data_IF_458644073762
#
_entry.id   IF_458644073762
#
_cell.length_a   1.000
_cell.length_b   1.000
_cell.length_c   1.000
_cell.angle_alpha   90.00
_cell.angle_beta   90.00
_cell.angle_gamma   90.00
#
_symmetry.space_group_name_H-M   'P 1'
#
loop_
_entity.id
_entity.type
_entity.pdbx_description
1 polymer ?
#
# COMPACT_ATOMS: atom_id res chain seq x y z
N UNK A 1 -32.75 -17.98 -41.38
CA UNK A 1 -32.89 -17.51 -39.94
C UNK A 1 -31.84 -17.50 -38.95
N UNK A 2 -31.14 -18.93 -38.97
CA UNK A 2 -30.46 -19.31 -37.84
C UNK A 2 -28.75 -18.20 -37.68
N UNK A 3 -28.58 -17.36 -39.20
CA UNK A 3 -27.05 -16.91 -39.37
C UNK A 3 -27.28 -15.59 -38.78
N UNK A 4 -28.55 -14.87 -39.02
CA UNK A 4 -29.23 -13.75 -38.66
C UNK A 4 -29.25 -13.29 -37.44
N UNK A 5 -29.97 -14.24 -36.41
CA UNK A 5 -29.93 -14.41 -35.01
C UNK A 5 -28.64 -14.62 -34.30
N UNK A 6 -27.71 -15.25 -35.16
CA UNK A 6 -26.32 -15.51 -34.05
C UNK A 6 -25.41 -13.84 -34.51
N UNK A 7 -25.61 -13.47 -35.79
CA UNK A 7 -25.34 -12.12 -36.03
C UNK A 7 -25.81 -10.35 -34.77
N UNK A 8 -27.17 -11.08 -35.15
CA UNK A 8 -27.60 -9.45 -33.90
C UNK A 8 -26.56 -10.12 -32.49
N UNK A 9 -27.10 -11.56 -32.24
CA UNK A 9 -26.64 -12.03 -31.31
C UNK A 9 -24.67 -11.44 -30.47
N UNK A 10 -24.39 -11.28 -31.91
CA UNK A 10 -22.83 -10.79 -31.46
C UNK A 10 -22.71 -9.07 -31.28
N UNK A 11 -23.52 -8.59 -32.16
CA UNK A 11 -23.66 -6.75 -32.56
C UNK A 11 -24.15 -6.71 -30.85
N UNK A 12 -25.24 -7.59 -29.96
CA UNK A 12 -25.76 -7.02 -28.78
C UNK A 12 -24.62 -7.27 -27.63
N UNK A 13 -24.00 -8.52 -27.74
CA UNK A 13 -22.76 -8.42 -26.65
C UNK A 13 -21.51 -7.43 -27.01
N UNK A 14 -21.24 -6.92 -28.65
CA UNK A 14 -20.22 -6.01 -28.69
C UNK A 14 -20.79 -4.39 -27.90
N UNK A 15 -21.70 -4.50 -28.34
CA UNK A 15 -22.29 -3.16 -27.90
C UNK A 15 -22.72 -3.42 -26.45
N UNK A 16 -22.95 -3.81 -25.29
CA UNK A 16 -23.24 -4.03 -23.82
C UNK A 16 -21.53 -4.21 -23.56
N UNK A 17 -20.83 -4.85 -24.07
CA UNK A 17 -18.85 -5.03 -23.88
C UNK A 17 -18.59 -3.37 -24.47
N UNK A 18 -18.97 -2.91 -25.15
CA UNK A 18 -18.64 -1.41 -25.29
C UNK A 18 -19.31 -0.42 -24.33
N UNK A 19 -20.47 -0.30 -23.72
CA UNK A 19 -21.25 0.47 -22.67
C UNK A 19 -20.50 -0.22 -21.53
N UNK A 20 -20.24 -1.05 -21.56
CA UNK A 20 -19.35 -1.42 -20.18
C UNK A 20 -18.52 -0.97 -19.52
N UNK A 21 -17.45 -1.00 -21.14
CA UNK A 21 -15.75 -0.67 -20.92
C UNK A 21 -15.96 1.14 -20.81
N UNK A 22 -16.67 1.72 -21.41
CA UNK A 22 -17.21 2.95 -21.38
C UNK A 22 -17.57 3.28 -20.24
N UNK A 23 -18.13 2.96 -19.27
CA UNK A 23 -19.23 3.32 -17.87
C UNK A 23 -17.78 2.96 -16.75
N UNK A 24 -16.90 1.93 -16.96
CA UNK A 24 -15.82 1.76 -16.14
C UNK A 24 -14.63 2.87 -16.60
N UNK A 25 -14.62 3.13 -17.78
CA UNK A 25 -13.50 4.34 -17.82
C UNK A 25 -13.97 5.58 -17.09
N UNK A 26 -15.18 6.13 -17.55
CA UNK A 26 -15.94 7.18 -16.42
C UNK A 26 -15.70 7.00 -15.07
N UNK A 27 -15.70 6.13 -14.70
CA UNK A 27 -15.64 5.52 -13.17
C UNK A 27 -13.95 6.06 -12.73
N UNK A 28 -13.25 5.28 -13.42
CA UNK A 28 -11.69 5.48 -13.28
C UNK A 28 -11.16 7.34 -13.32
N UNK A 29 -12.07 7.85 -13.96
CA UNK A 29 -12.17 9.39 -14.17
C UNK A 29 -12.27 10.30 -13.85
N UNK A 30 -13.58 9.85 -12.94
CA UNK A 30 -14.37 10.15 -11.93
C UNK A 30 -13.28 10.31 -10.74
N UNK A 31 -12.67 8.99 -10.34
CA UNK A 31 -11.81 8.76 -9.24
C UNK A 31 -10.57 9.20 -9.23
N UNK A 32 -9.79 9.45 -10.45
CA UNK A 32 -8.68 10.36 -10.80
C UNK A 32 -8.62 11.93 -10.54
N UNK A 33 -10.25 12.46 -11.00
CA UNK A 33 -10.23 14.00 -10.66
C UNK A 33 -10.77 14.49 -8.98
N UNK A 34 -11.16 13.38 -8.20
CA UNK A 34 -11.40 13.20 -6.77
C UNK A 34 -9.89 13.22 -6.42
N UNK A 35 -8.96 12.74 -6.49
CA UNK A 35 -7.65 12.51 -6.16
C UNK A 35 -6.98 13.88 -6.54
N UNK A 36 -7.15 14.59 -7.75
CA UNK A 36 -7.00 15.64 -8.13
C UNK A 36 -6.76 16.86 -6.77
N UNK A 37 -8.44 16.45 -6.40
CA UNK A 37 -8.35 17.53 -4.99
C UNK A 37 -8.28 17.01 -3.94
N UNK A 38 -8.30 15.86 -3.38
CA UNK A 38 -7.59 15.41 -2.06
C UNK A 38 -6.29 14.91 -1.68
N UNK A 39 -5.72 14.95 -3.14
CA UNK A 39 -4.39 14.44 -2.47
C UNK A 39 -4.31 12.94 -2.22
N UNK A 40 -5.69 12.46 -2.42
CA UNK A 40 -5.63 11.15 -1.94
C UNK A 40 -6.15 9.82 -3.20
N UNK A 41 -5.32 8.90 -3.50
CA UNK A 41 -5.92 8.07 -4.95
C UNK A 41 -6.19 6.55 -3.87
N UNK A 42 -7.67 5.86 -3.66
CA UNK A 42 -8.32 5.16 -3.21
C UNK A 42 -8.58 3.88 -4.08
N UNK A 43 -7.99 2.64 -4.35
CA UNK A 43 -8.13 1.75 -5.57
C UNK A 43 -8.90 1.05 -5.10
N UNK A 44 -9.23 0.77 -3.75
CA UNK A 44 -9.61 -0.14 -3.18
C UNK A 44 -11.09 -1.07 -3.26
N UNK A 45 -11.46 -0.40 -4.65
CA UNK A 45 -12.99 -0.83 -4.57
C UNK A 45 -12.32 -1.71 -5.67
N UNK A 46 -14.16 -2.91 -5.79
CA UNK A 46 -14.42 -3.64 -7.25
C UNK A 46 -14.76 -3.49 -8.56
N UNK A 47 -14.81 -2.03 -8.67
CA UNK A 47 -14.99 -0.85 -9.64
C UNK A 47 -13.59 -0.69 -11.08
N UNK A 48 -12.43 -1.02 -9.53
CA UNK A 48 -11.21 -0.30 -9.83
C UNK A 48 -10.52 -2.15 -10.76
N UNK A 49 -11.07 -2.88 -10.25
CA UNK A 49 -10.51 -4.33 -11.00
C UNK A 49 -9.87 -4.11 -12.52
N UNK A 50 -8.66 -3.93 -12.74
CA UNK A 50 -8.40 -4.01 -13.64
C UNK A 50 -8.36 -2.65 -14.21
N UNK A 51 -8.45 -1.62 -13.68
CA UNK A 51 -8.86 -0.21 -13.86
C UNK A 51 -7.25 0.08 -14.66
N UNK A 52 -6.88 0.88 -16.00
CA UNK A 52 -6.05 1.16 -16.20
C UNK A 52 -5.35 2.82 -15.76
N UNK A 53 -4.47 3.00 -15.09
CA UNK A 53 -4.12 3.95 -14.46
C UNK A 53 -3.60 4.68 -15.46
N UNK A 54 -3.60 5.60 -16.54
CA UNK A 54 -2.90 6.33 -17.89
C UNK A 54 -2.75 7.48 -17.13
N UNK A 55 -3.03 8.13 -16.26
CA UNK A 55 -2.39 9.79 -15.77
C UNK A 55 -1.70 9.24 -14.04
N UNK A 56 -1.26 9.82 -13.54
CA UNK A 56 -0.75 10.19 -12.27
C UNK A 56 -2.11 11.52 -11.84
N UNK A 57 -3.13 11.67 -10.84
CA UNK A 57 -3.51 12.18 -10.20
C UNK A 57 -2.25 14.18 -9.61
N UNK A 58 -2.67 15.36 -9.43
CA UNK A 58 -1.88 16.23 -9.93
C UNK A 58 -1.62 16.31 -7.84
N UNK A 59 -0.37 16.07 -7.26
CA UNK A 59 -0.37 16.08 -6.01
C UNK A 59 -0.68 15.37 -5.17
N UNK A 60 -0.57 14.08 -5.56
CA UNK A 60 -0.79 12.60 -4.98
C UNK A 60 -0.13 12.93 -4.23
N UNK A 61 -0.26 12.86 -2.38
CA UNK A 61 0.16 12.34 -1.80
C UNK A 61 -0.21 10.95 -0.99
N UNK A 62 -1.04 10.64 -0.96
CA UNK A 62 -1.50 8.97 -0.51
C UNK A 62 -1.85 8.44 -1.77
N UNK A 63 -1.52 7.01 -1.85
CA UNK A 63 -2.40 5.64 -2.36
C UNK A 63 -2.28 4.70 -2.02
N UNK A 64 -3.33 4.35 -2.13
CA UNK A 64 -4.18 3.19 -1.31
C UNK A 64 -4.85 2.20 -2.15
N UNK A 65 -3.88 0.56 -2.47
CA UNK A 65 -4.48 -0.22 -3.90
C UNK A 65 -4.48 -1.54 -2.61
N UNK A 66 -5.33 -2.60 -3.54
CA UNK A 66 -5.54 -3.55 -3.20
C UNK A 66 -5.31 -4.41 -4.18
N UNK A 67 -4.34 -5.42 -4.40
CA UNK A 67 -3.88 -5.96 -4.99
C UNK A 67 -4.70 -7.37 -5.50
N UNK A 68 -5.95 -7.64 -4.85
CA UNK A 68 -6.87 -8.46 -5.19
C UNK A 68 -7.80 -7.72 -6.69
N UNK A 69 -8.03 -6.47 -6.51
CA UNK A 69 -8.49 -5.56 -7.29
C UNK A 69 -7.95 -4.74 -8.16
N UNK A 70 -6.38 -4.26 -8.17
CA UNK A 70 -5.30 -3.38 -9.00
C UNK A 70 -4.50 -4.37 -9.23
N UNK A 71 -4.39 -5.26 -10.44
CA UNK A 71 -3.12 -6.11 -10.27
C UNK A 71 -2.18 -5.54 -11.43
N UNK A 72 -2.07 -4.01 -12.23
CA UNK A 72 -0.76 -3.53 -12.58
C UNK A 72 -1.10 -2.44 -11.61
N UNK A 73 0.12 -2.61 -10.90
CA UNK A 73 0.85 -1.85 -9.88
C UNK A 73 2.18 -0.94 -10.66
N UNK A 74 2.50 -0.81 -11.73
CA UNK A 74 3.52 -0.63 -12.53
C UNK A 74 3.44 0.93 -12.82
N UNK A 75 2.22 1.70 -13.09
CA UNK A 75 1.61 3.36 -12.77
C UNK A 75 2.53 3.81 -11.35
N UNK A 76 2.95 2.98 -10.12
CA UNK A 76 3.28 3.10 -9.20
C UNK A 76 5.22 4.10 -9.29
N UNK A 77 5.71 3.19 -10.17
CA UNK A 77 7.20 4.14 -10.29
C UNK A 77 6.88 5.04 -11.03
N UNK A 78 5.61 5.90 -11.45
CA UNK A 78 5.50 7.04 -12.38
C UNK A 78 5.33 8.43 -11.23
N UNK A 79 4.96 7.69 -9.67
CA UNK A 79 4.37 8.17 -8.97
C UNK A 79 5.61 8.95 -7.79
N UNK A 80 5.47 10.65 -8.57
CA UNK A 80 7.03 11.09 -7.46
C UNK A 80 5.82 11.83 -6.29
N UNK A 81 6.84 11.85 -5.65
CA UNK A 81 6.28 13.02 -3.79
C UNK A 81 5.55 12.21 -2.85
N UNK A 82 5.12 11.15 -3.55
CA UNK A 82 3.97 10.37 -2.54
C UNK A 82 4.58 10.17 -1.15
N UNK A 83 3.85 10.75 0.04
CA UNK A 83 4.64 10.37 1.56
C UNK A 83 3.76 9.21 1.97
N UNK A 84 2.75 8.82 1.42
CA UNK A 84 1.61 7.67 2.32
C UNK A 84 1.71 6.60 1.35
N UNK A 85 1.93 5.53 1.61
CA UNK A 85 1.44 4.12 0.73
C UNK A 85 0.89 3.25 1.64
N UNK A 86 0.13 2.58 1.14
CA UNK A 86 -1.17 2.11 1.58
C UNK A 86 -1.20 0.78 0.63
N UNK A 87 -0.80 -0.87 0.90
CA UNK A 87 -0.75 -1.84 0.30
C UNK A 87 -1.54 -2.92 0.79
N UNK A 88 -2.15 -3.89 0.26
CA UNK A 88 -3.73 -4.71 0.75
C UNK A 88 -3.13 -5.76 -0.37
N UNK A 89 -3.19 -7.04 0.26
CA UNK A 89 -3.52 -8.54 -0.44
C UNK A 89 -2.31 -8.75 -1.72
N UNK A 90 -1.85 -9.81 -1.60
CA UNK A 90 -1.19 -10.58 -2.52
C UNK A 90 -0.14 -9.51 -3.68
N UNK A 91 0.64 -8.88 -3.39
CA UNK A 91 1.70 -8.08 -3.87
C UNK A 91 2.83 -8.40 -3.82
N UNK A 92 3.61 -9.34 -4.92
CA UNK A 92 5.19 -9.72 -4.78
C UNK A 92 6.37 -9.13 -5.48
N UNK A 93 5.91 -8.30 -6.12
CA UNK A 93 7.10 -6.96 -6.81
C UNK A 93 6.76 -6.03 -6.31
N UNK A 94 7.45 -5.83 -5.41
CA UNK A 94 8.20 -3.99 -4.48
C UNK A 94 9.14 -3.11 -4.94
N UNK A 95 9.68 -3.53 -6.41
CA UNK A 95 10.31 -2.53 -6.44
C UNK A 95 9.30 -1.58 -7.13
N UNK A 96 8.75 -1.31 -7.20
CA UNK A 96 8.45 0.37 -7.11
C UNK A 96 8.58 1.46 -5.93
N UNK A 97 8.87 0.62 -4.69
CA UNK A 97 9.43 1.33 -3.75
C UNK A 97 10.85 1.96 -3.66
N UNK A 98 11.71 1.54 -4.63
CA UNK A 98 13.01 2.22 -4.94
C UNK A 98 12.69 3.76 -5.54
N UNK A 99 13.74 4.60 -4.60
CA UNK A 99 13.76 6.01 -5.23
C UNK A 99 12.35 6.72 -4.80
N UNK A 100 11.34 6.12 -3.62
CA UNK A 100 9.90 6.76 -3.09
C UNK A 100 10.86 7.53 -1.84
N UNK A 101 11.68 8.76 -2.23
CA UNK A 101 12.59 9.48 -1.22
C UNK A 101 11.53 10.24 -0.64
N UNK A 102 10.23 10.92 -0.78
CA UNK A 102 9.50 11.49 0.11
C UNK A 102 8.27 10.52 0.77
N UNK A 103 9.06 9.23 0.83
CA UNK A 103 7.74 8.47 1.36
C UNK A 103 8.32 7.86 3.23
N UNK A 104 6.95 8.97 3.83
CA UNK A 104 7.12 8.88 5.31
C UNK A 104 6.15 7.84 6.16
N UNK A 105 4.97 7.32 5.60
CA UNK A 105 4.01 6.38 5.64
C UNK A 105 4.11 5.01 5.05
N UNK A 106 4.86 3.88 5.15
CA UNK A 106 4.21 2.23 4.19
C UNK A 106 3.71 1.47 4.94
N UNK A 107 2.69 1.21 4.74
CA UNK A 107 1.26 0.19 4.96
C UNK A 107 1.56 -1.21 4.35
N UNK A 108 1.93 -2.44 4.84
CA UNK A 108 1.28 -3.54 3.70
C UNK A 108 1.05 -4.58 4.48
N UNK A 109 0.01 -4.61 4.42
CA UNK A 109 -1.12 -5.81 4.62
C UNK A 109 -1.41 -6.83 4.02
N UNK A 110 -0.93 -8.06 4.80
CA UNK A 110 -1.57 -9.57 3.73
C UNK A 110 -0.61 -9.31 2.87
N UNK A 111 0.62 -8.92 2.21
CA UNK A 111 1.19 -8.90 1.31
C UNK A 111 2.74 -9.76 1.14
N UNK A 112 3.25 -9.89 -0.06
CA UNK A 112 4.51 -11.11 -0.09
C UNK A 112 5.55 -10.75 0.25
N UNK A 113 5.50 -9.22 0.40
CA UNK A 113 6.51 -9.04 1.26
C UNK A 113 7.45 -9.52 2.02
N UNK A 114 8.95 -10.22 1.85
CA UNK A 114 9.88 -10.43 2.43
C UNK A 114 11.60 -9.69 2.51
N UNK A 115 11.52 -8.69 1.42
CA UNK A 115 12.70 -7.97 1.63
C UNK A 115 12.75 -6.94 2.34
N UNK A 116 13.43 -6.16 3.36
CA UNK A 116 13.33 -5.35 4.22
C UNK A 116 14.78 -4.91 3.75
N UNK A 117 15.49 -4.96 2.98
CA UNK A 117 16.65 -3.89 2.38
C UNK A 117 15.70 -2.63 1.29
N UNK A 118 14.61 -3.18 0.69
CA UNK A 118 13.96 -2.03 -0.15
C UNK A 118 13.55 -1.18 0.52
N UNK A 119 13.05 -0.97 1.48
CA UNK A 119 12.64 0.24 2.29
C UNK A 119 13.77 0.55 3.28
N UNK A 120 15.18 0.00 3.34
CA UNK A 120 16.18 0.37 4.47
C UNK A 120 16.39 2.02 4.32
N UNK A 121 16.38 2.10 3.22
CA UNK A 121 17.01 3.60 2.93
C UNK A 121 15.98 4.79 2.69
N UNK A 122 14.51 4.38 3.01
CA UNK A 122 13.62 5.29 2.57
C UNK A 122 13.24 6.39 4.40
N UNK A 123 13.05 7.30 3.59
CA UNK A 123 12.63 7.97 5.27
C UNK A 123 11.56 8.16 6.33
N UNK A 124 10.96 6.54 6.20
CA UNK A 124 9.60 6.05 6.86
C UNK A 124 9.74 6.65 8.18
N UNK A 125 9.19 7.01 8.79
CA UNK A 125 8.24 7.71 10.42
C UNK A 125 7.37 6.40 11.18
N UNK A 126 6.50 5.79 9.82
CA UNK A 126 5.54 4.65 10.73
C UNK A 126 5.52 3.93 9.50
N UNK A 127 5.81 2.35 9.93
CA UNK A 127 5.91 1.25 9.28
C UNK A 127 4.98 0.16 10.01
N UNK A 128 3.87 -0.40 8.77
CA UNK A 128 2.68 -1.47 8.85
C UNK A 128 3.06 -2.53 8.75
N UNK A 129 3.10 -3.73 9.06
CA UNK A 129 3.71 -5.12 8.93
C UNK A 129 2.76 -6.05 9.26
N UNK A 130 1.60 -6.11 8.75
CA UNK A 130 0.58 -6.96 9.12
C UNK A 130 0.61 -7.86 8.27
N UNK A 131 0.26 -8.94 8.81
CA UNK A 131 0.37 -11.14 7.99
C UNK A 131 1.41 -10.50 7.06
N UNK A 132 2.81 -10.03 6.86
CA UNK A 132 3.71 -10.11 6.07
C UNK A 132 5.13 -10.98 6.57
N UNK A 133 5.42 -12.15 5.79
CA UNK A 133 6.60 -12.57 6.35
C UNK A 133 8.08 -12.62 6.01
N UNK A 134 8.72 -10.82 6.51
CA UNK A 134 9.60 -10.83 6.25
C UNK A 134 10.80 -11.13 7.00
N UNK A 135 12.08 -11.19 6.11
CA UNK A 135 13.33 -11.76 6.30
C UNK A 135 14.01 -10.58 7.02
N UNK A 136 14.73 -10.83 8.11
CA UNK A 136 15.80 -9.65 8.83
C UNK A 136 14.95 -8.62 8.72
N UNK A 137 13.95 -8.70 9.96
CA UNK A 137 12.75 -7.97 10.42
C UNK A 137 13.79 -6.98 11.15
N UNK A 138 14.87 -7.04 12.21
CA UNK A 138 15.58 -6.49 12.64
C UNK A 138 16.42 -5.37 12.10
N UNK A 139 16.31 -5.17 10.16
CA UNK A 139 16.66 -3.98 10.10
C UNK A 139 15.84 -2.82 10.12
N UNK A 140 14.81 -2.80 11.23
CA UNK A 140 13.66 -1.83 11.07
C UNK A 140 14.82 -0.92 12.19
N UNK A 141 16.16 -1.56 13.00
CA UNK A 141 16.88 -0.73 14.02
C UNK A 141 17.68 0.17 12.96
N UNK A 142 17.86 -0.22 11.62
CA UNK A 142 18.92 0.87 10.97
C UNK A 142 18.12 1.87 10.00
N UNK A 143 17.10 2.12 10.94
CA UNK A 143 15.91 3.16 9.73
C UNK A 143 15.51 4.48 10.67
N UNK A 144 16.64 5.44 11.05
CA UNK A 144 16.57 6.61 11.82
C UNK A 144 15.41 7.49 11.69
N UNK A 145 14.58 7.16 11.02
CA UNK A 145 13.69 8.19 10.72
C UNK A 145 12.15 7.41 11.36
N UNK A 146 12.18 5.93 11.64
CA UNK A 146 11.29 5.39 12.06
C UNK A 146 11.29 5.91 13.36
N UNK A 147 9.71 5.88 13.48
CA UNK A 147 9.08 6.25 14.79
C UNK A 147 8.27 5.44 15.68
N UNK A 148 7.35 5.09 14.19
CA UNK A 148 6.28 4.25 14.79
C UNK A 148 6.32 2.95 13.81
N UNK A 149 6.60 1.71 14.66
CA UNK A 149 6.40 0.18 13.97
C UNK A 149 5.23 -0.74 14.17
N UNK A 150 4.13 -1.06 13.62
CA UNK A 150 2.76 -2.07 14.15
C UNK A 150 3.27 -3.50 13.50
N UNK A 151 3.30 -4.65 14.16
CA UNK A 151 3.79 -5.75 14.17
C UNK A 151 2.68 -6.86 14.20
N UNK A 152 2.44 -7.90 13.20
CA UNK A 152 1.82 -8.77 13.93
C UNK A 152 2.84 -9.73 15.35
N UNK A 153 1.90 -10.16 16.17
CA UNK A 153 2.33 -11.06 16.37
C UNK A 153 3.64 -11.96 16.47
N UNK A 154 3.41 -12.37 15.24
CA UNK A 154 4.50 -13.93 14.66
C UNK A 154 5.49 -13.19 14.47
N UNK A 155 5.48 -11.89 13.89
CA UNK A 155 6.97 -11.27 12.96
C UNK A 155 7.26 -10.34 14.50
N UNK A 156 6.21 -10.16 15.47
CA UNK A 156 7.45 -9.81 16.92
C UNK A 156 7.75 -10.54 18.03
N UNK A 157 7.82 -12.18 17.38
CA UNK A 157 8.39 -13.00 18.15
C UNK A 157 10.08 -13.15 17.75
N UNK A 158 10.01 -12.92 16.39
CA UNK A 158 11.26 -12.93 15.52
C UNK A 158 12.31 -11.81 15.81
N UNK A 159 11.81 -10.75 15.86
CA UNK A 159 12.69 -9.68 16.30
C UNK A 159 12.99 -9.26 18.14
N UNK A 160 13.95 -9.43 18.43
CA UNK A 160 14.46 -8.29 19.64
C UNK A 160 13.89 -7.34 19.74
N UNK A 161 12.71 -7.09 20.63
CA UNK A 161 12.06 -6.01 20.70
C UNK A 161 12.95 -5.28 21.69
N UNK A 162 13.71 -5.03 22.33
CA UNK A 162 14.63 -4.59 23.72
C UNK A 162 15.91 -3.73 22.52
N UNK A 163 16.38 -4.28 21.75
CA UNK A 163 17.46 -3.64 20.60
C UNK A 163 16.29 -2.27 20.26
N UNK A 164 15.76 -1.86 19.84
CA UNK A 164 15.48 -0.69 19.27
C UNK A 164 15.96 0.63 20.12
N UNK A 165 15.78 0.24 21.63
CA UNK A 165 15.76 1.73 22.60
C UNK A 165 17.11 1.68 22.49
N UNK A 166 18.32 0.69 22.14
CA UNK A 166 19.52 1.00 21.99
C UNK A 166 19.55 1.84 20.66
N UNK A 167 19.25 1.88 19.83
CA UNK A 167 19.48 2.43 17.89
C UNK A 167 18.73 3.57 18.17
N UNK A 168 17.27 3.33 18.87
CA UNK A 168 16.44 4.52 17.49
C UNK A 168 15.58 4.30 19.19
N UNK A 169 15.88 5.07 20.42
CA UNK A 169 15.29 5.19 21.59
C UNK A 169 13.84 5.77 21.45
N UNK A 170 13.45 6.35 20.30
CA UNK A 170 12.34 7.28 20.19
C UNK A 170 10.99 6.46 19.50
N UNK A 171 11.81 5.27 19.29
CA UNK A 171 10.66 4.05 18.57
C UNK A 171 9.16 3.83 19.12
N UNK A 172 8.14 3.99 18.79
CA UNK A 172 7.27 2.94 19.39
C UNK A 172 6.87 1.83 18.41
N UNK A 173 6.85 0.41 19.20
CA UNK A 173 6.75 -0.43 18.72
C UNK A 173 5.52 -1.07 19.37
N UNK A 174 3.77 -1.64 18.61
CA UNK A 174 2.79 -1.67 19.27
C UNK A 174 2.84 -3.20 18.12
N UNK A 175 1.84 -4.06 18.77
CA UNK A 175 1.83 -5.45 17.77
C UNK A 175 0.58 -5.86 18.47
N UNK A 176 -0.25 -6.30 16.68
CA UNK A 176 -1.51 -6.54 16.50
C UNK A 176 -1.51 -8.30 17.06
N UNK A 177 -2.64 -8.27 17.68
CA UNK A 177 -3.18 -9.73 18.00
C UNK A 177 -4.55 -10.22 18.25
N UNK A 178 -5.10 -10.56 17.41
CA UNK A 178 -6.52 -10.94 17.22
C UNK A 178 -7.16 -10.13 17.54
N UNK A 179 -7.26 -9.03 16.72
CA UNK A 179 -7.75 -7.13 16.84
C UNK A 179 -7.24 -6.23 18.08
N UNK A 180 -6.43 -6.65 18.78
CA UNK A 180 -6.35 -6.36 20.16
C UNK A 180 -4.58 -5.64 19.93
N UNK A 181 -4.84 -4.17 20.11
CA UNK A 181 -3.29 -3.79 20.17
C UNK A 181 -2.35 -3.80 20.92
N UNK A 182 -1.35 -4.15 21.25
CA UNK A 182 -0.64 -4.02 22.33
C UNK A 182 1.06 -2.99 22.35
N UNK A 183 0.81 -2.26 22.98
CA UNK A 183 2.01 -1.12 22.63
C UNK A 183 2.95 -2.24 23.67
N UNK A 184 4.09 -2.34 23.20
CA UNK A 184 5.55 -3.11 23.93
C UNK A 184 6.46 -1.62 24.21
N UNK A 185 6.75 -1.03 23.14
CA UNK A 185 7.39 0.08 23.53
C UNK A 185 7.06 1.25 23.11
N UNK A 186 7.42 2.20 24.66
CA UNK A 186 6.69 3.51 24.49
C UNK A 186 8.05 4.28 24.32
N UNK A 187 7.53 5.67 23.86
CA UNK A 187 8.84 6.69 24.08
C UNK A 187 8.33 6.73 25.53
N UNK A 188 10.37 6.87 26.13
CA UNK A 188 10.20 6.93 27.25
C UNK A 188 9.41 8.37 27.80
N UNK A 189 9.01 8.53 28.62
CA UNK A 189 8.49 9.81 29.42
C UNK A 189 9.70 11.06 29.45
N UNK A 190 9.99 12.04 29.10
CA UNK A 190 10.62 13.21 29.34
C UNK A 190 10.58 12.73 30.86
N UNK A 191 11.69 12.97 31.96
CA UNK A 191 11.41 13.19 33.30
C UNK A 191 11.12 14.48 33.76
N UNK A 192 9.55 14.72 34.20
CA UNK A 192 9.05 16.04 34.93
C UNK A 192 10.32 16.29 35.36
N UNK A 193 10.59 17.80 35.23
CA UNK A 193 11.27 18.53 36.07
C UNK A 193 10.89 19.13 36.84
#
# INVERSE_FOLDING_TARGET
MKIAATYLKSIEVETMTRAYLKNKDDKVQRTLGKADKSGVLDLRHPEMRDAKIDRIPEGLEELIIDSSYTHDVSFISRVSGLKRLKVYNHTDDFSFLKGMDSLTELSLHNTGFNDMSVIRGLPLEKLYLDETSVDHPDLVYEMPSLKELWLTRSLANTIDIKLPRERNPQIIVDVISGGNIRTYLRKAEEPKG
#
